data_IF_931655571441
#
_entry.id   IF_931655571441
#
_cell.length_a   1.000
_cell.length_b   1.000
_cell.length_c   1.000
_cell.angle_alpha   90.00
_cell.angle_beta   90.00
_cell.angle_gamma   90.00
#
_symmetry.space_group_name_H-M   'P 1'
#
loop_
_entity.id
_entity.type
_entity.pdbx_description
1 polymer ?
#
# COMPACT_ATOMS: atom_id res chain seq x y z
N UNK A 1 15.55 -3.42 40.58
CA UNK A 1 15.00 -4.71 40.70
C UNK A 1 13.34 -4.76 40.66
N UNK A 2 13.00 -3.55 41.28
CA UNK A 2 11.54 -3.20 41.44
C UNK A 2 10.12 -3.06 40.46
N UNK A 3 11.12 -2.43 39.55
CA UNK A 3 10.50 -2.20 38.02
C UNK A 3 10.25 -3.22 36.91
N UNK A 4 11.15 -4.00 37.30
CA UNK A 4 11.41 -5.15 36.39
C UNK A 4 10.31 -6.42 37.10
N UNK A 5 10.18 -6.30 38.31
CA UNK A 5 9.26 -7.11 38.98
C UNK A 5 7.60 -6.70 38.61
N UNK A 6 7.34 -5.43 38.78
CA UNK A 6 6.19 -4.63 38.62
C UNK A 6 5.91 -5.02 36.94
N UNK A 7 6.89 -4.84 35.87
CA UNK A 7 6.70 -5.28 34.80
C UNK A 7 5.92 -6.43 34.27
N UNK A 8 6.65 -7.92 34.99
CA UNK A 8 6.25 -8.96 34.87
C UNK A 8 4.77 -9.38 35.27
N UNK A 9 4.33 -8.51 36.67
CA UNK A 9 3.04 -8.37 37.54
C UNK A 9 2.30 -8.24 36.46
N UNK A 10 1.96 -7.07 35.54
CA UNK A 10 1.43 -6.09 34.49
C UNK A 10 1.40 -7.05 33.43
N UNK A 11 2.37 -7.92 32.78
CA UNK A 11 2.49 -8.80 31.50
C UNK A 11 1.89 -10.17 32.14
N UNK A 12 2.02 -10.67 33.13
CA UNK A 12 0.87 -11.80 33.49
C UNK A 12 -0.39 -11.70 33.53
N UNK A 13 -0.73 -10.34 33.90
CA UNK A 13 -2.05 -9.77 34.74
C UNK A 13 -3.06 -9.97 32.90
N UNK A 14 -2.09 -9.10 32.43
CA UNK A 14 -2.68 -9.08 30.66
C UNK A 14 -2.74 -10.22 30.48
N UNK A 15 -1.99 -11.44 29.94
CA UNK A 15 -2.38 -12.97 29.77
C UNK A 15 -3.28 -13.40 30.57
N UNK A 16 -3.91 -13.35 32.04
CA UNK A 16 -5.00 -13.89 32.99
C UNK A 16 -5.95 -13.27 32.14
N UNK A 17 -6.04 -12.35 32.12
CA UNK A 17 -7.39 -11.19 31.63
C UNK A 17 -7.66 -12.05 30.11
N UNK A 18 -6.85 -11.90 29.57
CA UNK A 18 -6.63 -12.43 27.98
C UNK A 18 -7.51 -13.75 28.06
N UNK A 19 -6.64 -14.73 28.77
CA UNK A 19 -7.53 -15.87 28.96
C UNK A 19 -8.75 -16.26 29.56
N UNK A 20 -9.32 -15.04 30.51
CA UNK A 20 -10.24 -15.25 31.12
C UNK A 20 -11.90 -14.70 30.00
N UNK A 21 -10.84 -13.55 29.56
CA UNK A 21 -11.91 -12.76 28.46
C UNK A 21 -12.15 -13.81 27.24
N UNK A 22 -11.29 -14.69 26.84
CA UNK A 22 -10.83 -15.82 25.79
C UNK A 22 -12.07 -17.23 26.24
N UNK A 23 -12.36 -17.10 27.15
CA UNK A 23 -12.53 -18.76 27.56
C UNK A 23 -13.99 -18.38 27.12
N UNK A 24 -15.22 -17.90 27.02
CA UNK A 24 -16.40 -17.79 26.77
C UNK A 24 -16.55 -18.78 25.23
N UNK A 25 -15.47 -18.15 24.60
CA UNK A 25 -15.55 -18.42 23.04
C UNK A 25 -14.49 -19.52 22.42
N UNK A 26 -14.20 -20.45 23.62
CA UNK A 26 -13.85 -21.69 23.51
C UNK A 26 -14.62 -22.70 23.08
N UNK A 27 -16.00 -22.96 23.97
CA UNK A 27 -17.20 -23.81 23.19
C UNK A 27 -17.10 -23.51 21.38
N UNK A 28 -17.27 -22.86 21.05
CA UNK A 28 -17.41 -22.12 19.74
C UNK A 28 -16.32 -22.63 19.27
N UNK A 29 -14.94 -22.58 19.33
CA UNK A 29 -13.95 -22.88 18.66
C UNK A 29 -13.86 -24.20 18.70
N UNK A 30 -13.98 -25.00 19.24
CA UNK A 30 -14.12 -26.42 19.85
C UNK A 30 -15.08 -27.27 18.55
N UNK A 31 -16.01 -26.16 18.61
CA UNK A 31 -17.68 -26.79 17.86
C UNK A 31 -17.00 -26.35 16.12
N UNK A 32 -16.66 -25.26 15.71
CA UNK A 32 -15.77 -24.97 14.69
C UNK A 32 -14.77 -26.28 14.34
N UNK A 33 -14.03 -26.48 15.27
CA UNK A 33 -13.01 -27.46 15.06
C UNK A 33 -13.42 -29.00 14.51
N UNK A 34 -14.69 -29.22 15.01
CA UNK A 34 -15.48 -30.78 15.06
C UNK A 34 -16.27 -30.58 13.64
N UNK A 35 -17.00 -29.54 13.05
CA UNK A 35 -17.02 -29.38 12.24
C UNK A 35 -16.28 -29.41 10.57
N UNK A 36 -15.15 -29.14 10.74
CA UNK A 36 -14.34 -28.83 9.74
C UNK A 36 -13.71 -29.76 8.85
N UNK A 37 -13.96 -31.53 9.36
CA UNK A 37 -14.05 -32.44 8.38
C UNK A 37 -14.80 -32.49 7.45
N UNK A 38 -16.50 -31.82 7.87
CA UNK A 38 -17.61 -31.42 6.73
C UNK A 38 -17.83 -30.54 5.86
N UNK A 39 -17.04 -29.37 7.10
CA UNK A 39 -17.45 -28.03 6.33
C UNK A 39 -16.27 -27.43 7.12
N UNK A 40 -15.35 -26.46 6.42
CA UNK A 40 -14.31 -25.76 6.74
C UNK A 40 -14.48 -24.78 6.50
N UNK A 41 -14.70 -23.44 8.25
CA UNK A 41 -15.09 -22.72 8.27
C UNK A 41 -14.03 -21.59 8.33
N UNK A 42 -13.62 -20.48 7.88
CA UNK A 42 -12.63 -19.47 8.07
C UNK A 42 -13.32 -18.44 8.33
N UNK A 43 -12.57 -18.18 9.96
CA UNK A 43 -12.64 -16.60 10.14
C UNK A 43 -11.35 -15.84 10.05
N UNK A 44 -11.30 -14.71 8.99
CA UNK A 44 -10.04 -14.15 8.79
C UNK A 44 -10.29 -12.79 8.86
N UNK A 45 -9.54 -12.49 10.01
CA UNK A 45 -9.68 -10.73 10.23
C UNK A 45 -8.76 -10.32 9.34
N UNK A 46 -9.42 -8.77 9.19
CA UNK A 46 -8.45 -7.97 7.84
C UNK A 46 -8.36 -6.78 9.11
N UNK A 47 -7.41 -6.11 8.47
CA UNK A 47 -6.76 -5.01 8.73
C UNK A 47 -7.13 -3.61 8.37
N UNK A 48 -7.95 -2.66 9.73
CA UNK A 48 -8.28 -1.63 9.07
C UNK A 48 -8.22 -0.34 9.47
N UNK A 49 -6.79 0.04 10.45
CA UNK A 49 -6.16 0.93 10.88
C UNK A 49 -5.14 1.72 9.92
N UNK A 50 -4.93 0.96 9.08
CA UNK A 50 -3.45 1.75 7.83
C UNK A 50 -4.55 1.78 6.65
N UNK A 51 -5.10 2.42 5.76
CA UNK A 51 -5.87 2.61 4.47
C UNK A 51 -5.00 1.64 3.32
N UNK A 52 -3.60 1.06 3.07
CA UNK A 52 -2.58 0.37 2.20
C UNK A 52 -3.62 -0.33 2.66
N UNK A 53 -3.03 -1.47 3.85
CA UNK A 53 -3.36 -2.87 4.38
C UNK A 53 -5.05 -3.24 3.97
N UNK A 54 -5.49 -2.13 4.30
CA UNK A 54 -7.07 -2.18 4.51
C UNK A 54 -7.62 -2.48 2.75
N UNK A 55 -6.98 -1.53 2.13
CA UNK A 55 -7.60 -2.01 0.35
C UNK A 55 -6.90 -2.69 -0.19
N UNK A 56 -5.58 -2.94 -0.08
CA UNK A 56 -4.94 -3.46 -0.77
C UNK A 56 -4.89 -5.18 -0.28
N UNK A 57 -4.40 -5.70 0.70
CA UNK A 57 -4.23 -6.70 1.53
C UNK A 57 -5.73 -7.47 1.54
N UNK A 58 -6.67 -6.97 1.43
CA UNK A 58 -8.02 -7.51 1.73
C UNK A 58 -8.17 -7.94 -0.56
N UNK A 59 -8.01 -6.82 -1.46
CA UNK A 59 -8.12 -7.26 -2.19
C UNK A 59 -7.63 -8.42 -2.98
N UNK A 60 -6.12 -8.56 -2.49
CA UNK A 60 -4.92 -9.55 -2.60
C UNK A 60 -5.64 -11.15 -2.15
N UNK A 61 -6.19 -10.85 -0.95
CA UNK A 61 -6.69 -11.81 -0.38
C UNK A 61 -8.11 -12.84 -1.17
N UNK A 62 -8.83 -11.73 -1.54
CA UNK A 62 -10.09 -12.50 -2.38
C UNK A 62 -9.78 -12.71 -3.47
N UNK A 63 -8.94 -12.19 -4.57
CA UNK A 63 -7.91 -12.48 -5.68
C UNK A 63 -7.58 -14.01 -5.11
N UNK A 64 -6.71 -14.43 -4.68
CA UNK A 64 -5.97 -15.25 -4.39
C UNK A 64 -7.07 -16.59 -3.96
N UNK A 65 -8.30 -16.03 -3.27
CA UNK A 65 -9.28 -17.40 -3.48
C UNK A 65 -10.09 -17.39 -4.04
N UNK A 66 -10.32 -16.46 -4.82
CA UNK A 66 -11.03 -16.65 -6.11
C UNK A 66 -9.88 -17.40 -6.99
N UNK A 67 -8.84 -17.42 -7.05
CA UNK A 67 -8.10 -18.01 -8.03
C UNK A 67 -8.41 -19.54 -7.71
N UNK A 68 -8.27 -19.91 -6.51
CA UNK A 68 -7.98 -21.03 -5.75
C UNK A 68 -9.25 -22.40 -5.43
N UNK A 69 -10.12 -21.52 -5.89
CA UNK A 69 -11.69 -22.33 -5.79
C UNK A 69 -11.10 -23.93 -6.32
N UNK A 70 -10.39 -24.29 -6.46
CA UNK A 70 -10.52 -25.73 -6.54
C UNK A 70 -10.23 -26.88 -5.97
N UNK A 71 -10.64 -26.83 -4.72
CA UNK A 71 -10.50 -27.37 -4.05
C UNK A 71 -11.72 -27.89 -3.60
N UNK A 72 -12.05 -29.73 -3.00
CA UNK A 72 -13.28 -29.71 -3.14
C UNK A 72 -14.03 -29.80 -1.73
N UNK A 73 -13.18 -29.12 -0.70
CA UNK A 73 -14.21 -28.96 0.63
C UNK A 73 -15.09 -27.29 0.70
N UNK A 74 -16.23 -27.93 1.33
CA UNK A 74 -17.22 -26.68 0.91
C UNK A 74 -16.82 -25.50 2.14
N UNK A 75 -16.06 -24.34 1.54
CA UNK A 75 -15.04 -23.58 2.70
C UNK A 75 -16.46 -22.64 2.86
N UNK A 76 -16.83 -22.72 4.58
CA UNK A 76 -17.74 -20.98 4.65
C UNK A 76 -16.83 -20.38 5.32
N UNK A 77 -16.71 -18.62 4.67
CA UNK A 77 -16.10 -17.88 4.93
C UNK A 77 -16.68 -16.31 5.51
N UNK A 78 -16.08 -16.11 7.19
CA UNK A 78 -16.68 -14.79 7.75
C UNK A 78 -15.28 -13.98 7.42
N UNK A 79 -15.36 -12.37 7.65
CA UNK A 79 -14.43 -11.48 7.93
C UNK A 79 -14.59 -10.72 9.02
N UNK A 80 -13.90 -10.53 9.58
CA UNK A 80 -14.20 -10.16 11.31
C UNK A 80 -12.70 -8.24 11.19
N UNK A 81 -13.15 -7.68 12.13
CA UNK A 81 -12.22 -6.48 12.47
C UNK A 81 -11.11 -7.31 13.30
N UNK A 82 -10.06 -6.91 12.75
CA UNK A 82 -8.85 -7.51 13.56
C UNK A 82 -9.04 -6.74 15.15
N UNK A 83 -8.44 -7.27 16.20
CA UNK A 83 -9.04 -6.73 17.47
C UNK A 83 -8.29 -5.19 17.76
N UNK A 84 -8.87 -4.44 18.13
CA UNK A 84 -8.78 -2.84 18.59
C UNK A 84 -7.87 -2.30 17.34
N UNK A 85 -8.46 -2.77 16.01
CA UNK A 85 -8.63 -2.13 14.86
C UNK A 85 -9.07 -0.97 14.98
N UNK A 86 -9.10 0.55 14.88
CA UNK A 86 -9.44 1.35 14.17
C UNK A 86 -10.12 1.44 13.12
N UNK A 87 -10.79 1.70 12.52
CA UNK A 87 -11.34 2.35 11.27
C UNK A 87 -10.93 3.28 10.48
N UNK A 88 -9.67 2.96 9.37
CA UNK A 88 -9.43 4.63 9.43
C UNK A 88 -9.93 5.25 8.30
N UNK A 89 -10.73 4.69 7.43
CA UNK A 89 -11.92 4.60 5.97
C UNK A 89 -12.92 4.68 6.36
N UNK A 90 -13.93 5.03 6.68
CA UNK A 90 -15.58 4.86 6.67
C UNK A 90 -15.88 4.41 5.50
N UNK A 91 -16.05 5.30 4.63
CA UNK A 91 -16.12 5.09 3.29
C UNK A 91 -15.41 3.37 2.65
N UNK A 92 -14.54 3.16 2.70
CA UNK A 92 -13.96 2.20 2.35
C UNK A 92 -14.08 1.00 3.09
N UNK A 93 -14.29 1.12 4.42
CA UNK A 93 -15.17 0.10 5.29
C UNK A 93 -16.90 0.03 4.54
N UNK A 94 -17.92 0.99 4.13
CA UNK A 94 -19.13 0.72 3.59
C UNK A 94 -18.88 0.06 2.31
N UNK A 95 -17.87 -0.11 1.21
CA UNK A 95 -17.31 -0.27 0.31
C UNK A 95 -17.09 -1.74 0.52
N UNK A 96 -16.17 -2.23 1.35
CA UNK A 96 -15.82 -3.60 1.77
C UNK A 96 -17.37 -4.13 2.74
N UNK A 97 -18.14 -3.73 2.68
CA UNK A 97 -19.62 -4.49 3.57
C UNK A 97 -20.19 -4.82 2.67
N UNK A 98 -20.09 -4.42 1.39
CA UNK A 98 -20.63 -4.38 0.31
C UNK A 98 -20.43 -5.80 -0.63
N UNK A 99 -19.51 -5.99 -0.48
CA UNK A 99 -18.19 -7.29 -1.07
C UNK A 99 -18.30 -8.48 -0.48
N UNK A 100 -18.22 -8.19 0.97
CA UNK A 100 -17.48 -9.70 1.81
C UNK A 100 -18.69 -9.42 3.30
N UNK A 101 -19.04 -10.86 3.66
CA UNK A 101 -19.73 -10.61 4.81
C UNK A 101 -18.44 -10.33 5.61
N UNK A 102 -18.28 -9.20 6.50
CA UNK A 102 -17.79 -8.47 7.39
C UNK A 102 -18.54 -8.58 8.86
N UNK A 103 -18.61 -9.30 9.96
CA UNK A 103 -19.41 -9.31 11.00
C UNK A 103 -17.93 -9.10 12.04
N UNK A 104 -19.04 -8.26 12.78
CA UNK A 104 -18.87 -7.65 14.25
C UNK A 104 -18.87 -8.50 15.64
N UNK A 105 -17.35 -8.64 16.60
CA UNK A 105 -18.09 -9.59 17.32
C UNK A 105 -17.28 -11.12 17.23
N UNK A 106 -17.02 -11.45 16.18
CA UNK A 106 -16.61 -12.55 15.83
C UNK A 106 -15.08 -12.38 15.76
N UNK A 107 -14.32 -11.40 15.69
CA UNK A 107 -13.15 -11.54 16.21
C UNK A 107 -12.74 -12.31 17.86
N UNK A 108 -12.89 -12.22 18.58
CA UNK A 108 -12.67 -13.27 19.63
C UNK A 108 -12.84 -14.17 19.77
N UNK A 109 -13.63 -15.36 19.31
CA UNK A 109 -14.00 -16.47 18.46
C UNK A 109 -12.11 -16.15 17.73
N UNK A 110 -11.84 -15.75 16.93
CA UNK A 110 -10.56 -16.15 15.88
C UNK A 110 -9.32 -16.06 17.27
N UNK A 111 -9.37 -15.22 17.52
CA UNK A 111 -8.08 -14.83 18.77
C UNK A 111 -8.67 -16.41 20.03
N UNK A 112 -9.25 -16.71 20.32
CA UNK A 112 -9.46 -17.74 21.20
C UNK A 112 -8.92 -18.79 20.47
N UNK A 113 -9.10 -18.90 18.99
CA UNK A 113 -8.79 -20.05 18.30
C UNK A 113 -7.43 -20.03 17.88
N UNK A 114 -6.61 -19.04 17.91
CA UNK A 114 -5.06 -18.73 17.63
C UNK A 114 -3.99 -18.97 18.88
N UNK A 115 -4.94 -18.56 20.11
CA UNK A 115 -4.31 -18.87 21.08
C UNK A 115 -4.29 -20.33 21.42
N UNK A 116 -5.26 -21.02 21.37
CA UNK A 116 -5.40 -22.48 21.14
C UNK A 116 -4.53 -23.40 20.07
N UNK A 117 -4.57 -22.81 18.65
CA UNK A 117 -3.66 -23.20 18.06
C UNK A 117 -1.96 -23.52 18.79
N UNK A 118 -1.81 -22.34 19.25
CA UNK A 118 -0.26 -21.88 19.51
C UNK A 118 -0.16 -22.79 20.46
N UNK A 119 -0.85 -23.30 21.68
CA UNK A 119 -0.84 -23.86 23.02
C UNK A 119 -0.65 -25.58 22.38
N UNK A 120 -1.51 -26.01 21.74
CA UNK A 120 -1.58 -27.09 21.15
C UNK A 120 -0.72 -27.52 20.03
N UNK A 121 0.05 -26.47 19.60
CA UNK A 121 1.09 -26.36 18.69
C UNK A 121 0.69 -27.21 17.22
N UNK A 122 -0.61 -27.13 16.64
CA UNK A 122 -0.95 -27.32 15.55
C UNK A 122 -0.99 -26.75 14.42
N UNK A 123 -0.96 -27.34 13.65
CA UNK A 123 -0.61 -26.35 12.22
C UNK A 123 -2.12 -26.23 11.22
N UNK A 124 -2.66 -25.46 11.88
CA UNK A 124 -3.89 -25.07 10.91
C UNK A 124 -4.07 -23.52 10.11
N UNK A 125 -4.45 -23.73 9.18
CA UNK A 125 -4.58 -22.48 8.05
C UNK A 125 -5.62 -21.94 8.53
N UNK A 126 -7.06 -22.59 8.90
CA UNK A 126 -8.44 -22.18 8.23
C UNK A 126 -8.51 -20.80 9.09
N UNK A 127 -8.01 -20.50 10.09
CA UNK A 127 -7.81 -19.35 10.96
C UNK A 127 -6.25 -18.04 11.05
N UNK A 128 -6.01 -18.04 10.35
CA UNK A 128 -5.25 -16.94 10.06
C UNK A 128 -5.32 -15.68 9.63
N UNK A 129 -4.53 -14.70 9.67
CA UNK A 129 -5.12 -13.50 9.18
C UNK A 129 -5.01 -13.05 8.25
N UNK A 130 -5.11 -12.48 7.07
CA UNK A 130 -4.84 -11.36 5.90
C UNK A 130 -3.83 -11.45 5.59
N UNK A 131 -2.91 -10.83 6.69
CA UNK A 131 -1.36 -10.75 6.42
C UNK A 131 -0.88 -12.00 6.36
N UNK A 132 -1.12 -13.26 7.21
CA UNK A 132 -0.52 -14.00 7.48
C UNK A 132 -0.41 -15.13 6.13
N UNK A 133 -1.71 -14.94 5.59
CA UNK A 133 -1.97 -15.68 4.82
C UNK A 133 -1.45 -15.10 3.57
N UNK A 134 -1.09 -14.02 3.73
CA UNK A 134 -0.28 -13.37 2.35
C UNK A 134 1.28 -13.41 2.60
N UNK A 135 1.78 -13.69 3.47
CA UNK A 135 3.03 -13.98 3.78
C UNK A 135 3.82 -15.34 2.76
N UNK A 136 2.86 -16.29 2.66
CA UNK A 136 2.79 -17.48 1.94
C UNK A 136 3.34 -17.39 0.36
N UNK A 137 4.38 -18.23 0.17
CA UNK A 137 4.76 -18.43 -1.60
C UNK A 137 3.60 -18.12 -2.25
N UNK A 138 2.21 -18.44 -1.83
CA UNK A 138 0.98 -18.50 -2.65
C UNK A 138 1.28 -17.31 -3.45
N UNK A 139 1.17 -16.51 -2.91
CA UNK A 139 0.95 -15.03 -3.51
C UNK A 139 1.83 -14.65 -5.17
N UNK A 140 3.38 -14.98 -4.40
CA UNK A 140 4.17 -14.48 -5.32
C UNK A 140 4.07 -15.75 -6.75
N UNK A 141 4.04 -17.22 -6.19
CA UNK A 141 3.58 -18.19 -7.16
C UNK A 141 2.47 -17.59 -7.96
N UNK A 142 1.14 -17.05 -7.60
CA UNK A 142 -0.49 -17.10 -7.95
C UNK A 142 0.15 -15.73 -9.33
N UNK A 143 -0.31 -15.96 -10.18
CA UNK A 143 -0.01 -15.18 -11.12
C UNK A 143 -1.08 -14.31 -10.86
N UNK A 144 -1.45 -13.27 -9.83
CA UNK A 144 -2.76 -12.81 -9.41
C UNK A 144 -2.74 -11.22 -10.10
N UNK A 145 -3.61 -11.26 -11.31
CA UNK A 145 -4.25 -10.50 -12.11
C UNK A 145 -5.02 -9.90 -11.54
N UNK A 146 -5.21 -8.98 -10.53
CA UNK A 146 -6.05 -8.08 -10.14
C UNK A 146 -7.19 -7.33 -11.58
N UNK A 147 -7.90 -8.58 -12.18
CA UNK A 147 -8.39 -8.19 -13.44
C UNK A 147 -9.81 -7.70 -12.79
N UNK A 148 -10.18 -7.58 -12.16
CA UNK A 148 -11.74 -7.50 -11.84
C UNK A 148 -11.72 -6.31 -10.76
N UNK A 149 -11.94 -5.00 -10.82
CA UNK A 149 -12.11 -4.49 -9.88
C UNK A 149 -13.26 -4.85 -9.14
N UNK A 150 -13.75 -5.36 -7.85
CA UNK A 150 -14.25 -5.38 -7.16
C UNK A 150 -15.34 -4.44 -6.08
N UNK A 151 -14.45 -3.75 -5.55
CA UNK A 151 -15.02 -2.52 -5.31
C UNK A 151 -15.86 -1.23 -5.87
N UNK A 152 -16.99 -0.82 -5.75
CA UNK A 152 -17.75 -0.28 -6.37
C UNK A 152 -18.28 1.12 -5.78
N UNK A 153 -18.68 1.97 -6.70
CA UNK A 153 -19.58 3.25 -6.01
C UNK A 153 -20.94 2.96 -6.00
N UNK A 154 -21.81 3.38 -5.71
CA UNK A 154 -23.24 3.83 -5.66
C UNK A 154 -23.72 4.98 -6.54
N UNK A 155 -24.65 4.80 -7.67
CA UNK A 155 -25.29 5.71 -8.09
C UNK A 155 -25.40 7.29 -7.25
N UNK A 156 -25.55 7.07 -6.26
CA UNK A 156 -25.87 7.96 -4.90
C UNK A 156 -24.22 8.63 -4.60
N UNK A 157 -23.03 7.88 -4.56
CA UNK A 157 -21.48 8.22 -4.32
C UNK A 157 -21.54 8.52 -5.14
N UNK A 158 -21.35 8.58 -6.73
CA UNK A 158 -21.09 8.88 -8.15
C UNK A 158 -21.43 9.88 -8.14
N UNK A 159 -22.81 10.73 -8.16
CA UNK A 159 -23.23 11.84 -7.76
C UNK A 159 -22.72 12.63 -7.08
N UNK A 160 -22.75 12.34 -5.92
CA UNK A 160 -21.84 13.08 -4.74
C UNK A 160 -20.47 13.48 -5.27
N UNK A 161 -19.60 12.25 -5.68
CA UNK A 161 -18.17 13.03 -6.41
C UNK A 161 -18.32 13.46 -7.83
N UNK A 162 -19.25 13.07 -8.50
CA UNK A 162 -19.41 14.31 -10.06
C UNK A 162 -19.50 15.75 -9.30
N UNK A 163 -20.67 15.78 -8.16
CA UNK A 163 -21.01 17.53 -8.01
C UNK A 163 -19.47 18.01 -7.25
N UNK A 164 -19.12 17.36 -6.45
CA UNK A 164 -17.55 17.85 -5.81
C UNK A 164 -16.79 18.05 -7.02
N UNK A 165 -16.57 17.86 -8.07
CA UNK A 165 -15.60 17.46 -9.08
C UNK A 165 -15.63 18.49 -10.04
N UNK A 166 -16.77 18.72 -10.65
CA UNK A 166 -17.53 19.97 -11.08
C UNK A 166 -17.76 21.03 -11.04
N UNK A 167 -16.72 21.59 -9.55
CA UNK A 167 -16.52 22.74 -9.04
C UNK A 167 -15.27 23.19 -9.50
N UNK A 168 -14.34 22.28 -10.04
CA UNK A 168 -12.96 22.44 -10.54
C UNK A 168 -12.62 22.64 -11.94
N UNK A 169 -13.54 21.26 -12.36
CA UNK A 169 -13.17 21.07 -13.64
C UNK A 169 -13.69 21.97 -14.83
N UNK A 170 -14.27 23.37 -14.57
CA UNK A 170 -14.40 24.26 -15.25
C UNK A 170 -13.70 24.97 -16.75
N UNK A 171 -12.14 24.68 -16.10
CA UNK A 171 -11.10 25.06 -16.51
C UNK A 171 -10.43 23.78 -16.88
N UNK A 172 -10.63 22.65 -17.18
CA UNK A 172 -9.74 21.35 -16.75
C UNK A 172 -10.40 20.68 -18.35
N UNK A 173 -9.65 20.31 -19.63
CA UNK A 173 -10.57 19.52 -20.63
C UNK A 173 -9.56 18.21 -20.58
N UNK A 174 -8.90 17.81 -19.81
CA UNK A 174 -8.23 16.77 -19.64
C UNK A 174 -8.74 15.87 -18.29
N UNK A 175 -9.33 16.18 -17.35
CA UNK A 175 -9.83 15.68 -16.34
C UNK A 175 -8.97 15.94 -15.19
N UNK A 176 -8.93 15.03 -14.48
CA UNK A 176 -7.59 15.39 -13.21
C UNK A 176 -6.97 14.49 -12.32
N UNK A 177 -5.95 15.13 -12.00
CA UNK A 177 -4.85 14.33 -11.43
C UNK A 177 -4.62 14.47 -10.12
N UNK A 178 -3.99 13.41 -9.61
CA UNK A 178 -3.87 13.14 -8.00
C UNK A 178 -2.51 13.01 -7.79
N UNK A 179 -2.11 14.10 -7.04
CA UNK A 179 -0.44 14.46 -6.05
C UNK A 179 -0.55 13.82 -4.50
N UNK A 180 0.36 13.23 -4.00
CA UNK A 180 0.88 13.03 -3.21
C UNK A 180 1.92 12.87 -2.41
N UNK A 181 2.32 13.01 -1.25
CA UNK A 181 3.84 12.83 -0.76
C UNK A 181 3.55 12.61 0.85
N UNK A 182 4.16 11.18 1.02
CA UNK A 182 4.02 10.41 2.55
C UNK A 182 5.05 11.61 3.44
N UNK A 183 4.39 12.00 4.63
CA UNK A 183 4.61 12.44 5.50
C UNK A 183 4.33 11.81 6.75
N UNK A 184 5.41 12.03 7.78
CA UNK A 184 5.34 10.87 9.22
C UNK A 184 4.10 11.36 9.78
N UNK A 185 2.89 12.51 9.72
CA UNK A 185 2.11 13.40 10.18
C UNK A 185 1.02 12.35 10.42
N UNK A 186 0.61 11.60 9.48
CA UNK A 186 -0.74 10.86 9.72
C UNK A 186 -0.18 9.70 11.23
N UNK A 187 1.03 9.00 11.33
CA UNK A 187 1.17 8.24 11.81
C UNK A 187 1.49 8.82 13.37
N UNK A 188 2.09 10.02 13.28
CA UNK A 188 1.93 10.64 14.53
C UNK A 188 0.67 11.11 15.32
N UNK A 189 -0.20 11.55 14.30
CA UNK A 189 -1.48 11.61 14.64
C UNK A 189 -2.50 10.91 14.83
N UNK A 190 -2.75 10.03 14.37
CA UNK A 190 -3.60 8.41 14.26
C UNK A 190 -2.73 8.01 15.63
N UNK A 191 -1.72 7.13 15.58
CA UNK A 191 -0.86 6.67 17.20
C UNK A 191 0.13 7.60 17.76
N UNK A 192 0.20 8.28 18.39
CA UNK A 192 0.91 9.08 19.40
C UNK A 192 1.41 8.47 20.60
N UNK A 193 1.34 7.26 20.76
CA UNK A 193 1.92 6.29 21.89
C UNK A 193 2.75 5.54 21.15
N UNK A 194 2.88 5.12 19.84
CA UNK A 194 3.50 4.29 19.37
C UNK A 194 4.96 5.12 18.21
N UNK A 195 6.20 4.87 18.31
CA UNK A 195 7.33 5.07 17.41
C UNK A 195 7.26 4.58 16.20
N UNK A 196 6.92 5.54 14.89
CA UNK A 196 6.98 4.89 13.62
C UNK A 196 8.44 5.80 12.52
N UNK A 197 9.35 6.43 13.78
CA UNK A 197 10.60 6.73 12.94
C UNK A 197 11.65 5.74 12.35
N UNK A 198 11.53 4.79 12.60
CA UNK A 198 11.93 3.82 12.03
C UNK A 198 11.63 3.53 10.54
N UNK A 199 10.39 4.22 9.87
CA UNK A 199 9.73 4.33 8.49
C UNK A 199 10.41 5.50 8.09
N UNK A 200 10.80 6.10 8.74
CA UNK A 200 11.29 8.20 8.02
C UNK A 200 11.73 7.81 6.80
N UNK A 201 12.64 7.09 6.68
CA UNK A 201 13.50 6.79 5.40
C UNK A 201 12.77 6.87 4.17
N UNK A 202 11.77 6.82 4.39
CA UNK A 202 10.59 6.80 2.94
C UNK A 202 9.54 8.45 2.89
N UNK A 203 9.61 8.65 4.00
CA UNK A 203 9.57 10.15 3.62
C UNK A 203 9.94 11.24 2.41
N UNK A 204 8.83 12.12 2.05
CA UNK A 204 8.96 13.19 1.10
C UNK A 204 8.68 14.09 1.26
N UNK A 205 9.11 15.38 0.83
CA UNK A 205 8.46 16.91 0.55
C UNK A 205 7.60 16.30 -0.45
N UNK A 206 6.47 18.13 0.07
CA UNK A 206 5.26 17.66 -0.80
C UNK A 206 6.18 18.70 -2.04
N UNK A 207 6.78 20.12 -1.40
CA UNK A 207 7.70 21.01 -2.36
C UNK A 207 8.01 20.37 -3.76
N UNK A 208 8.72 19.09 -3.48
CA UNK A 208 9.25 18.34 -4.80
C UNK A 208 7.98 18.33 -5.91
N UNK A 209 7.13 18.10 -5.40
CA UNK A 209 5.87 18.01 -6.39
C UNK A 209 5.21 19.39 -7.24
N UNK A 210 5.74 20.19 -6.54
CA UNK A 210 4.86 21.63 -6.89
C UNK A 210 5.49 21.89 -8.40
N UNK A 211 6.62 21.63 -9.12
CA UNK A 211 7.21 21.79 -10.57
C UNK A 211 6.18 20.78 -11.18
N UNK A 212 5.76 19.43 -11.04
CA UNK A 212 4.75 18.79 -11.21
C UNK A 212 3.54 18.92 -11.64
N UNK A 213 2.96 19.55 -10.09
CA UNK A 213 1.93 19.94 -10.09
C UNK A 213 1.13 21.07 -11.28
N UNK A 214 2.17 22.10 -11.38
CA UNK A 214 2.60 23.39 -12.36
C UNK A 214 2.26 22.64 -13.67
N UNK A 215 3.41 21.76 -14.33
CA UNK A 215 3.11 21.42 -15.33
C UNK A 215 2.28 20.78 -15.78
N UNK A 216 1.48 19.95 -15.20
CA UNK A 216 0.00 18.87 -15.46
C UNK A 216 -0.64 20.07 -15.00
N UNK A 217 -0.75 21.58 -14.57
CA UNK A 217 -1.83 22.49 -14.88
C UNK A 217 -1.76 23.42 -16.12
N UNK A 218 -0.93 22.99 -16.64
CA UNK A 218 -0.21 23.59 -17.79
C UNK A 218 -0.87 22.82 -18.91
N UNK A 219 -0.67 21.76 -18.51
CA UNK A 219 -1.30 20.60 -19.37
C UNK A 219 -2.90 20.57 -19.34
N UNK A 220 -3.27 21.20 -18.81
CA UNK A 220 -5.12 21.29 -18.96
C UNK A 220 -5.88 20.71 -18.00
N UNK A 221 -5.22 19.86 -17.00
CA UNK A 221 -5.11 18.68 -15.80
C UNK A 221 -5.47 20.45 -14.47
N UNK A 222 -6.83 19.69 -13.63
CA UNK A 222 -6.96 19.91 -12.23
C UNK A 222 -5.78 19.14 -11.53
N UNK A 223 -5.00 19.43 -10.46
CA UNK A 223 -4.24 19.00 -9.53
C UNK A 223 -4.75 19.09 -8.21
N UNK A 224 -5.03 17.75 -7.63
CA UNK A 224 -5.63 17.63 -6.38
C UNK A 224 -4.41 17.11 -5.70
N UNK A 225 -4.02 17.80 -4.34
CA UNK A 225 -3.16 17.54 -3.61
C UNK A 225 -3.66 17.17 -2.28
N UNK A 226 -3.49 15.66 -2.41
CA UNK A 226 -3.85 14.15 -1.38
C UNK A 226 -3.33 14.38 -0.47
N UNK A 227 -3.56 13.63 0.39
CA UNK A 227 -3.19 13.85 2.02
C UNK A 227 -4.74 13.48 3.07
N UNK A 228 -4.12 12.69 4.58
CA UNK A 228 -5.10 12.48 5.18
C UNK A 228 -4.81 13.26 6.73
N UNK A 229 -4.05 14.11 6.49
CA UNK A 229 -3.55 15.17 7.63
C UNK A 229 -3.58 16.62 7.02
N UNK A 230 -3.76 17.84 7.63
CA UNK A 230 -3.87 18.75 7.14
C UNK A 230 -2.03 19.52 7.78
N UNK A 231 -1.26 19.93 6.64
CA UNK A 231 0.06 20.13 6.62
C UNK A 231 0.24 21.00 6.04
N UNK A 232 1.98 21.54 5.86
CA UNK A 232 2.42 22.48 4.79
C UNK A 232 1.56 22.76 4.10
N UNK A 233 1.26 24.08 3.36
CA UNK A 233 0.37 24.35 1.81
C UNK A 233 0.75 24.12 1.16
N UNK A 234 0.46 23.90 0.23
CA UNK A 234 0.91 23.84 -1.64
C UNK A 234 1.53 25.24 -1.80
N UNK A 235 2.92 25.55 -1.90
CA UNK A 235 3.35 26.98 -2.30
C UNK A 235 3.21 26.91 -4.23
N UNK A 236 2.13 27.13 -4.44
CA UNK A 236 1.86 27.42 -5.74
C UNK A 236 0.51 28.21 -5.86
N UNK A 237 0.47 29.17 -6.90
CA UNK A 237 -0.66 30.01 -7.36
C UNK A 237 -1.26 29.94 -8.40
N UNK A 238 -1.29 28.65 -8.85
CA UNK A 238 -2.41 27.93 -10.13
C UNK A 238 -3.07 27.55 -9.63
N UNK A 239 -4.77 28.40 -10.10
CA UNK A 239 -5.68 27.91 -10.00
C UNK A 239 -6.42 26.88 -10.05
N UNK A 240 -5.74 26.22 -10.80
CA UNK A 240 -6.33 24.21 -11.29
C UNK A 240 -5.24 23.41 -10.05
N UNK A 241 -4.70 24.20 -9.21
CA UNK A 241 -3.71 23.31 -8.27
C UNK A 241 -4.62 23.40 -6.49
N UNK A 242 -5.30 22.36 -6.77
CA UNK A 242 -6.46 22.37 -5.34
C UNK A 242 -5.51 21.69 -3.96
N UNK A 243 -5.26 22.54 -3.32
CA UNK A 243 -4.74 21.88 -1.42
C UNK A 243 -6.29 21.09 -0.83
N UNK A 244 -6.49 20.13 -1.59
CA UNK A 244 -7.60 19.11 -1.33
C UNK A 244 -7.72 19.09 0.22
N UNK A 245 -6.68 18.42 0.95
CA UNK A 245 -5.98 18.20 2.32
C UNK A 245 -6.29 18.71 3.19
N UNK A 246 -6.11 20.45 3.00
CA UNK A 246 -6.12 21.17 3.57
C UNK A 246 -6.94 21.83 3.55
N UNK A 247 -8.05 21.94 3.00
CA UNK A 247 -9.36 22.76 2.41
C UNK A 247 -10.69 22.24 2.60
N UNK A 248 -10.71 20.80 2.09
CA UNK A 248 -12.04 20.04 2.23
C UNK A 248 -11.94 18.94 2.77
N UNK A 249 -10.98 17.87 2.86
CA UNK A 249 -10.52 16.60 3.63
C UNK A 249 -11.83 16.14 3.94
N UNK A 250 -12.38 15.00 3.20
CA UNK A 250 -13.78 14.39 3.25
C UNK A 250 -13.31 12.72 2.93
N UNK A 251 -13.45 11.65 4.18
CA UNK A 251 -13.35 10.27 4.00
C UNK A 251 -13.95 9.52 2.90
N UNK A 252 -15.34 9.98 2.17
CA UNK A 252 -15.37 9.86 1.05
C UNK A 252 -14.69 10.08 -0.54
N UNK A 253 -14.26 11.33 0.22
CA UNK A 253 -13.20 11.82 -1.31
C UNK A 253 -11.89 11.76 -1.48
N UNK A 254 -11.41 11.26 0.13
CA UNK A 254 -10.36 10.50 0.28
C UNK A 254 -9.99 9.17 -0.90
N UNK A 255 -11.71 8.33 -1.04
CA UNK A 255 -11.29 7.25 -2.02
C UNK A 255 -11.79 7.65 -3.06
N UNK A 256 -13.06 8.36 -3.56
CA UNK A 256 -13.52 8.93 -4.95
C UNK A 256 -12.59 9.39 -5.46
N UNK A 257 -11.88 10.41 -5.45
CA UNK A 257 -10.73 11.39 -5.95
C UNK A 257 -9.93 10.61 -6.87
N UNK A 258 -8.64 9.80 -5.84
CA UNK A 258 -7.83 8.64 -6.44
C UNK A 258 -9.01 7.86 -7.42
N UNK A 259 -9.45 6.83 -7.16
CA UNK A 259 -10.63 5.73 -7.66
C UNK A 259 -10.86 6.87 -9.29
N UNK A 260 -10.73 8.07 -9.35
CA UNK A 260 -11.60 8.21 -10.80
C UNK A 260 -10.45 9.32 -11.24
N UNK A 261 -9.32 9.62 -10.75
CA UNK A 261 -8.44 10.70 -11.78
C UNK A 261 -7.82 9.87 -12.87
N UNK A 262 -7.43 10.42 -13.86
CA UNK A 262 -6.71 10.31 -15.04
C UNK A 262 -5.84 9.31 -14.80
N UNK A 263 -4.84 9.42 -13.82
CA UNK A 263 -3.77 9.30 -13.03
C UNK A 263 -3.36 9.80 -11.58
N UNK A 264 -2.51 8.64 -11.08
CA UNK A 264 -2.11 9.42 -9.53
C UNK A 264 -0.88 9.61 -10.21
N UNK A 265 0.15 10.48 -9.02
CA UNK A 265 1.40 10.66 -9.11
C UNK A 265 1.74 10.57 -7.40
N UNK A 266 2.37 9.42 -6.81
CA UNK A 266 3.39 9.81 -5.47
C UNK A 266 4.27 8.86 -5.06
N UNK A 267 4.19 8.97 -3.99
CA UNK A 267 4.98 7.85 -3.40
C UNK A 267 4.55 6.55 -2.46
N UNK A 268 5.00 5.53 -2.16
CA UNK A 268 4.85 4.50 -1.41
C UNK A 268 3.93 4.95 0.03
N UNK A 269 2.80 5.04 -0.09
CA UNK A 269 1.96 5.54 0.87
C UNK A 269 0.72 3.89 0.65
N UNK A 270 -0.07 4.25 1.90
CA UNK A 270 -1.45 3.72 1.70
C UNK A 270 -2.08 4.12 0.62
N UNK A 271 -2.35 5.42 0.04
CA UNK A 271 -3.22 5.85 -0.56
C UNK A 271 -2.58 5.51 -1.77
N UNK A 272 -1.37 5.32 -2.09
CA UNK A 272 -1.21 5.23 -3.61
C UNK A 272 -2.02 3.53 -3.43
N UNK A 273 -2.05 2.69 -2.35
CA UNK A 273 -3.28 1.47 -3.25
C UNK A 273 -4.40 1.31 -4.05
N UNK A 274 -5.36 2.82 -3.63
CA UNK A 274 -6.90 2.73 -3.75
C UNK A 274 -6.87 3.81 -5.65
N UNK A 275 -6.10 4.23 -6.24
CA UNK A 275 -6.21 4.64 -7.55
C UNK A 275 -5.65 2.99 -8.33
N UNK A 276 -5.11 1.89 -7.56
CA UNK A 276 -4.45 0.65 -8.22
C UNK A 276 -5.82 -0.03 -8.46
N UNK A 277 -6.75 -0.40 -6.95
CA UNK A 277 -7.90 -0.83 -7.15
C UNK A 277 -8.56 -0.55 -7.77
N UNK A 278 -8.86 0.66 -8.55
CA UNK A 278 -9.70 1.31 -9.33
C UNK A 278 -9.55 1.24 -10.81
N UNK A 279 -7.90 0.32 -10.95
CA UNK A 279 -7.49 0.30 -12.14
C UNK A 279 -6.93 1.52 -12.79
N UNK A 280 -6.79 2.73 -12.29
CA UNK A 280 -6.15 3.89 -12.43
C UNK A 280 -4.60 3.67 -12.49
N UNK A 281 -4.12 4.48 -13.33
CA UNK A 281 -2.42 4.70 -14.08
C UNK A 281 -1.97 4.98 -12.32
N UNK A 282 -0.91 4.58 -12.49
CA UNK A 282 -0.15 4.82 -11.19
C UNK A 282 1.55 5.33 -11.30
N UNK A 283 1.98 6.38 -10.66
CA UNK A 283 3.67 7.02 -10.88
C UNK A 283 3.90 7.13 -9.81
N UNK A 284 5.07 6.06 -9.22
CA UNK A 284 5.05 5.97 -7.84
C UNK A 284 6.63 6.68 -8.00
N UNK A 285 6.86 7.42 -7.10
CA UNK A 285 7.92 8.28 -7.08
C UNK A 285 8.69 7.36 -5.82
N UNK A 286 9.86 8.23 -5.20
CA UNK A 286 10.63 7.65 -4.15
C UNK A 286 10.40 6.37 -4.17
N UNK A 287 10.42 5.07 -4.31
CA UNK A 287 9.91 3.73 -4.11
C UNK A 287 11.14 2.90 -3.83
N UNK A 288 10.91 2.92 -2.48
CA UNK A 288 11.53 2.01 -1.53
C UNK A 288 10.84 1.25 -0.29
N UNK A 289 10.91 0.32 0.16
CA UNK A 289 11.99 -0.59 -0.05
C UNK A 289 11.48 -1.67 -1.54
N UNK A 290 12.69 -1.38 -2.42
CA UNK A 290 12.48 -2.35 -3.35
C UNK A 290 11.42 -3.47 -3.47
N UNK A 291 12.08 -4.17 -2.20
CA UNK A 291 11.58 -5.99 -1.88
C UNK A 291 10.02 -6.11 -1.33
N UNK A 292 9.40 -5.29 -1.27
CA UNK A 292 8.45 -4.80 -0.23
C UNK A 292 6.98 -4.51 -1.15
N UNK A 293 7.10 -4.33 -2.49
CA UNK A 293 5.67 -3.93 -3.31
C UNK A 293 5.00 -4.60 -4.08
N UNK A 294 4.02 -5.38 -3.59
CA UNK A 294 3.07 -5.88 -4.32
C UNK A 294 2.68 -5.31 -5.51
N UNK A 295 2.67 -3.55 -5.92
CA UNK A 295 2.39 -3.06 -6.33
C UNK A 295 3.19 -3.40 -7.84
N UNK A 296 4.36 -3.87 -7.93
CA UNK A 296 5.49 -4.84 -9.02
C UNK A 296 4.59 -5.58 -9.54
N UNK A 297 3.91 -6.46 -8.90
CA UNK A 297 2.61 -7.59 -9.95
C UNK A 297 1.66 -6.70 -10.72
N UNK A 298 1.53 -5.49 -10.41
CA UNK A 298 0.44 -4.92 -10.99
C UNK A 298 0.89 -3.90 -12.21
N UNK A 299 -0.49 -4.04 -13.46
CA UNK A 299 -0.18 -3.40 -14.20
C UNK A 299 -0.28 -1.47 -14.53
N UNK A 300 -0.22 -0.72 -15.28
CA UNK A 300 -0.25 0.48 -15.28
C UNK A 300 0.46 1.27 -14.22
N UNK A 301 1.74 0.96 -13.86
CA UNK A 301 2.43 1.25 -12.77
C UNK A 301 3.68 1.67 -13.61
N UNK A 302 3.95 2.76 -13.30
CA UNK A 302 5.43 3.25 -13.38
C UNK A 302 6.12 3.57 -12.03
N UNK A 303 7.45 3.62 -11.85
CA UNK A 303 8.23 3.70 -10.50
C UNK A 303 9.71 4.36 -10.67
N UNK A 304 9.84 5.14 -9.84
CA UNK A 304 11.23 5.22 -9.53
C UNK A 304 11.82 5.44 -8.46
N UNK A 305 13.18 4.36 -8.04
CA UNK A 305 13.35 4.27 -6.65
C UNK A 305 14.35 5.63 -5.99
N UNK A 306 14.11 5.57 -4.79
CA UNK A 306 15.24 6.61 -4.41
C UNK A 306 16.88 5.80 -3.96
N UNK A 307 17.65 6.80 -4.28
CA UNK A 307 18.62 6.65 -4.63
C UNK A 307 19.56 5.95 -2.98
N UNK A 308 20.49 5.27 -2.60
CA UNK A 308 21.74 4.88 -2.01
C UNK A 308 23.00 5.31 -2.00
N UNK A 309 23.04 6.12 -1.10
CA UNK A 309 24.63 7.10 -1.28
C UNK A 309 25.24 6.37 -0.18
N UNK A 310 26.57 5.69 -0.42
CA UNK A 310 27.95 5.35 0.73
C UNK A 310 28.28 6.56 1.30
N UNK A 311 28.21 6.36 2.31
CA UNK A 311 29.09 7.98 2.83
C UNK A 311 30.35 7.00 3.49
N UNK A 312 30.63 5.82 3.25
CA UNK A 312 31.91 5.04 3.15
C UNK A 312 32.79 4.74 2.07
N UNK A 313 31.95 4.37 0.92
CA UNK A 313 32.69 4.71 -0.75
C UNK A 313 32.34 6.37 -1.20
N UNK A 314 32.15 7.28 -0.53
CA UNK A 314 31.56 8.09 -0.75
C UNK A 314 31.21 8.64 -2.45
N UNK A 315 30.45 7.52 -2.86
CA UNK A 315 29.54 7.60 -4.12
C UNK A 315 28.06 7.16 -4.07
N UNK A 316 27.41 6.90 -5.00
CA UNK A 316 26.18 6.02 -5.20
C UNK A 316 26.35 4.71 -5.37
N UNK A 317 25.43 3.98 -4.69
CA UNK A 317 25.32 1.87 -4.78
C UNK A 317 24.70 2.22 -6.28
N UNK A 318 25.50 1.14 -7.14
CA UNK A 318 24.69 0.65 -8.62
C UNK A 318 23.24 -0.12 -7.81
N UNK A 319 22.22 0.05 -8.94
CA UNK A 319 21.19 -0.83 -9.00
C UNK A 319 21.46 -2.45 -8.07
N UNK A 320 22.24 -3.24 -8.80
CA UNK A 320 22.83 -4.41 -8.50
C UNK A 320 23.06 -4.40 -6.67
N UNK A 321 23.96 -3.29 -6.40
CA UNK A 321 24.02 -3.27 -5.12
C UNK A 321 22.93 -2.87 -4.01
N UNK A 322 22.20 -2.19 -4.59
CA UNK A 322 20.68 -1.52 -3.88
C UNK A 322 20.02 -3.07 -4.02
N UNK A 323 20.06 -3.73 -4.31
CA UNK A 323 19.19 -5.49 -5.17
C UNK A 323 19.51 -6.27 -3.96
N UNK A 324 20.85 -6.25 -3.91
CA UNK A 324 21.53 -7.64 -3.33
C UNK A 324 22.05 -6.93 -1.56
N UNK A 325 21.93 -8.10 -0.73
CA UNK A 325 22.27 -8.02 1.09
C UNK A 325 23.07 -7.55 1.48
N UNK A 326 23.94 -6.15 2.53
CA UNK A 326 22.78 -6.06 3.10
C UNK A 326 21.07 -5.43 2.61
N UNK A 327 21.32 -4.61 1.32
CA UNK A 327 20.65 -3.09 1.41
C UNK A 327 19.25 -3.23 1.18
N UNK A 328 19.38 -4.64 0.56
CA UNK A 328 17.81 -4.97 -0.37
C UNK A 328 17.04 -5.01 0.99
N UNK A 329 17.08 -5.44 2.18
CA UNK A 329 16.42 -5.70 3.61
C UNK A 329 16.10 -4.73 3.99
N UNK A 330 16.42 -3.68 3.85
CA UNK A 330 16.50 -2.29 4.95
C UNK A 330 15.17 -1.97 4.97
N UNK A 331 14.18 -2.08 5.80
CA UNK A 331 13.42 -1.58 6.19
C UNK A 331 12.95 -0.97 7.56
N UNK A 332 13.83 -0.26 8.04
CA UNK A 332 14.48 0.32 8.88
C UNK A 332 15.38 1.36 8.72
N UNK A 333 14.84 2.79 9.83
CA UNK A 333 16.16 4.07 9.52
C UNK A 333 17.17 3.42 9.76
N UNK A 334 17.13 3.08 10.77
CA UNK A 334 18.46 2.52 11.77
C UNK A 334 19.23 1.65 11.34
N UNK A 335 18.72 1.08 10.26
CA UNK A 335 19.77 0.12 9.54
C UNK A 335 20.60 1.12 8.18
N UNK A 336 19.63 1.64 7.93
CA UNK A 336 20.58 2.84 7.12
C UNK A 336 21.48 3.69 8.01
N UNK A 337 21.59 3.92 8.74
CA UNK A 337 22.50 4.40 9.65
C UNK A 337 23.32 3.91 10.36
N UNK A 338 22.99 2.43 10.56
CA UNK A 338 24.31 1.44 10.82
C UNK A 338 25.41 1.35 9.97
N UNK A 339 25.05 1.31 8.58
CA UNK A 339 25.05 0.91 7.27
C UNK A 339 25.86 2.25 6.93
N UNK A 340 25.79 3.50 7.63
CA UNK A 340 26.17 4.49 6.94
C UNK A 340 26.03 4.68 5.02
N UNK A 341 24.46 4.76 5.28
CA UNK A 341 23.70 4.98 3.80
C UNK A 341 22.83 6.24 4.29
N UNK A 342 22.94 7.30 3.01
CA UNK A 342 22.44 8.25 3.21
C UNK A 342 21.26 7.49 2.06
N UNK A 343 19.88 7.85 2.35
CA UNK A 343 18.37 7.53 1.14
C UNK A 343 18.48 8.94 0.58
N UNK A 344 18.53 9.10 -0.66
CA UNK A 344 18.48 10.07 -1.94
C UNK A 344 16.61 10.34 -2.26
N UNK A 345 16.12 11.35 -1.59
CA UNK A 345 14.96 11.49 -2.48
C UNK A 345 14.90 11.55 -3.99
N UNK A 346 13.99 11.33 -4.81
CA UNK A 346 13.97 11.77 -5.61
C UNK A 346 13.87 13.42 -6.23
N UNK A 347 14.49 13.82 -7.15
CA UNK A 347 14.65 15.44 -7.46
C UNK A 347 13.11 15.68 -8.06
N UNK A 348 12.77 17.24 -7.86
CA UNK A 348 11.93 17.92 -8.75
C UNK A 348 11.76 17.54 -10.22
N UNK A 349 12.76 17.33 -10.79
CA UNK A 349 12.69 17.51 -12.39
C UNK A 349 12.88 15.58 -12.78
N UNK A 350 13.36 14.71 -11.73
CA UNK A 350 13.00 13.07 -12.33
C UNK A 350 11.65 12.95 -11.73
N UNK A 351 10.44 13.91 -10.76
CA UNK A 351 9.34 13.37 -10.56
C UNK A 351 8.57 13.99 -11.74
N UNK A 352 9.02 15.40 -12.38
CA UNK A 352 8.24 16.05 -13.41
C UNK A 352 8.63 14.88 -14.17
N UNK A 353 10.09 14.53 -14.82
CA UNK A 353 10.31 13.27 -16.10
C UNK A 353 8.94 12.08 -15.99
N UNK A 354 9.01 11.79 -14.79
CA UNK A 354 8.30 10.61 -14.40
C UNK A 354 6.54 10.62 -14.85
N UNK A 355 5.88 11.99 -14.60
CA UNK A 355 5.06 12.71 -14.65
C UNK A 355 4.30 12.77 -16.59
N UNK A 356 5.66 13.43 -16.69
CA UNK A 356 5.80 13.34 -18.62
C UNK A 356 5.36 12.21 -19.00
N UNK A 357 6.19 10.91 -18.70
CA UNK A 357 6.20 9.85 -19.17
C UNK A 357 4.34 9.25 -18.96
N UNK A 358 4.31 9.57 -17.47
CA UNK A 358 2.45 8.73 -17.21
C UNK A 358 1.49 9.67 -17.79
N UNK A 359 1.96 10.69 -18.53
CA UNK A 359 1.16 11.89 -19.07
C UNK A 359 0.69 11.30 -20.50
N UNK A 360 1.87 10.92 -20.92
CA UNK A 360 1.67 10.47 -22.11
C UNK A 360 1.53 8.79 -22.13
N UNK A 361 1.82 7.83 -21.63
CA UNK A 361 1.35 6.95 -21.40
C UNK A 361 -0.25 6.70 -21.36
N UNK A 362 -0.70 7.65 -20.52
CA UNK A 362 -2.34 8.23 -20.59
C UNK A 362 -3.12 8.02 -21.27
N UNK A 363 -2.16 9.21 -22.52
CA UNK A 363 -2.70 9.59 -23.58
C UNK A 363 -2.51 9.04 -25.10
N UNK A 364 -1.87 7.45 -24.40
CA UNK A 364 -1.20 6.44 -25.67
C UNK A 364 -0.34 6.97 -26.86
N UNK A 365 0.40 8.24 -26.14
CA UNK A 365 1.21 8.91 -26.96
C UNK A 365 2.65 8.32 -26.97
N UNK A 366 2.70 7.61 -25.40
CA UNK A 366 4.39 7.07 -25.29
C UNK A 366 4.74 5.72 -26.09
N UNK A 367 5.91 6.13 -26.72
CA UNK A 367 6.83 4.88 -27.92
C UNK A 367 8.04 4.71 -26.72
N UNK A 368 8.30 3.43 -26.68
CA UNK A 368 8.95 2.84 -25.97
C UNK A 368 10.70 2.55 -27.02
N UNK A 369 11.67 3.04 -27.16
CA UNK A 369 12.65 3.16 -27.74
C UNK A 369 13.75 1.44 -27.80
N UNK A 370 14.03 1.33 -28.33
CA UNK A 370 15.22 -0.51 -28.09
C UNK A 370 16.07 0.42 -26.93
N UNK A 371 16.52 1.07 -26.73
CA UNK A 371 17.31 1.57 -25.67
C UNK A 371 16.83 1.34 -24.05
N UNK A 372 15.68 2.29 -24.44
CA UNK A 372 15.00 2.08 -23.40
C UNK A 372 14.32 0.46 -22.47
N UNK A 373 13.97 -0.21 -23.69
CA UNK A 373 13.90 -2.04 -23.52
C UNK A 373 14.97 -2.37 -22.60
N UNK A 374 16.14 -2.10 -23.17
CA UNK A 374 17.70 -2.51 -23.14
C UNK A 374 17.66 -2.13 -21.75
N UNK A 375 17.51 -0.89 -21.21
CA UNK A 375 17.24 -0.29 -19.75
C UNK A 375 16.93 -0.81 -18.78
N UNK A 376 15.25 -1.21 -19.23
CA UNK A 376 14.27 -1.48 -18.55
C UNK A 376 14.52 -3.21 -18.03
N UNK A 377 15.23 -3.90 -19.37
CA UNK A 377 15.84 -5.34 -18.90
C UNK A 377 16.58 -5.37 -17.88
N UNK A 378 17.95 -4.65 -17.80
CA UNK A 378 19.16 -4.56 -17.58
C UNK A 378 18.66 -4.43 -16.05
N UNK A 379 17.49 -3.06 -15.69
CA UNK A 379 17.28 -3.18 -14.02
C UNK A 379 16.17 -4.30 -13.49
N UNK A 380 15.20 -4.91 -14.01
CA UNK A 380 14.65 -5.83 -14.37
C UNK A 380 15.66 -7.20 -13.86
N UNK A 381 16.57 -7.33 -14.56
CA UNK A 381 17.10 -8.56 -14.06
C UNK A 381 17.83 -8.66 -12.78
N UNK A 382 18.36 -7.18 -11.77
CA UNK A 382 18.63 -7.41 -10.65
C UNK A 382 17.23 -7.44 -9.72
N UNK A 383 16.67 -7.24 -10.10
CA UNK A 383 15.34 -7.38 -9.42
C UNK A 383 14.57 -8.75 -9.09
N UNK A 384 14.43 -9.39 -10.18
CA UNK A 384 14.43 -10.86 -10.39
C UNK A 384 15.38 -11.94 -9.75
N UNK A 385 16.82 -11.25 -10.05
CA UNK A 385 17.60 -12.24 -9.09
C UNK A 385 17.75 -12.10 -7.93
N UNK A 386 17.12 -10.85 -7.18
CA UNK A 386 16.87 -10.26 -5.85
C UNK A 386 16.05 -12.18 -5.07
N UNK A 387 15.70 -12.98 -5.71
CA UNK A 387 14.66 -14.14 -5.39
C UNK A 387 13.20 -13.53 -4.41
N UNK A 388 12.96 -12.48 -4.63
CA UNK A 388 11.38 -12.23 -3.67
C UNK A 388 10.52 -12.07 -4.96
N UNK A 389 10.88 -11.96 -6.08
CA UNK A 389 10.00 -12.27 -7.17
C UNK A 389 10.56 -13.21 -8.11
N UNK A 390 9.68 -14.09 -8.40
CA UNK A 390 9.79 -14.97 -9.66
C UNK A 390 9.99 -14.53 -11.19
N UNK A 391 10.61 -14.38 -11.92
CA UNK A 391 11.01 -14.25 -13.22
C UNK A 391 9.62 -14.00 -14.20
N UNK A 392 9.53 -12.96 -14.67
CA UNK A 392 7.96 -13.23 -15.68
C UNK A 392 6.70 -12.60 -14.92
N UNK A 393 6.88 -11.86 -13.61
CA UNK A 393 6.01 -11.39 -12.90
C UNK A 393 5.59 -10.45 -11.95
N UNK A 394 7.19 -9.49 -12.70
CA UNK A 394 7.31 -7.95 -12.46
C UNK A 394 6.49 -7.22 -13.87
N UNK A 395 5.42 -6.25 -13.66
CA UNK A 395 4.62 -5.75 -14.69
C UNK A 395 4.46 -4.47 -14.35
N UNK A 396 4.88 -3.90 -13.17
CA UNK A 396 5.51 -2.02 -12.99
C UNK A 396 7.14 -1.83 -13.94
N UNK A 397 7.13 -0.75 -14.58
CA UNK A 397 8.09 0.04 -15.57
C UNK A 397 8.77 0.66 -14.46
N UNK A 398 9.90 0.59 -15.18
CA UNK A 398 10.93 1.95 -14.10
C UNK A 398 10.44 3.16 -14.81
N UNK A 399 10.55 4.37 -15.02
CA UNK A 399 10.96 5.92 -15.29
C UNK A 399 11.59 5.61 -16.78
N UNK A 400 11.60 5.63 -17.83
CA UNK A 400 12.89 6.06 -18.61
C UNK A 400 13.91 6.46 -18.46
N UNK A 401 13.23 7.85 -18.70
CA UNK A 401 14.13 9.27 -18.24
C UNK A 401 14.92 9.24 -17.39
N UNK A 402 14.64 8.10 -15.86
CA UNK A 402 15.56 7.74 -14.77
C UNK A 402 16.31 7.20 -15.04
N UNK A 403 15.87 5.36 -15.89
CA UNK A 403 17.11 4.71 -16.39
C UNK A 403 18.05 5.17 -16.92
N UNK A 404 18.00 6.19 -18.15
CA UNK A 404 18.84 7.05 -18.92
C UNK A 404 19.82 7.75 -18.28
N UNK A 405 19.48 7.83 -17.12
CA UNK A 405 20.08 9.81 -16.31
C UNK A 405 21.08 8.64 -14.96
N UNK A 406 20.42 7.26 -15.06
CA UNK A 406 21.49 6.62 -14.31
C UNK A 406 21.98 5.56 -14.65
N UNK A 407 22.03 5.76 -16.16
CA UNK A 407 22.62 4.39 -17.24
C UNK A 407 23.99 3.68 -16.33
N UNK A 408 24.49 4.13 -16.06
CA UNK A 408 25.57 4.07 -15.17
C UNK A 408 26.09 3.46 -13.72
N UNK A 409 24.56 3.29 -13.28
CA UNK A 409 24.61 2.40 -11.95
C UNK A 409 23.77 1.16 -12.37
N UNK A 410 23.44 0.95 -14.01
CA UNK A 410 22.26 0.02 -13.91
C UNK A 410 23.31 -1.58 -13.51
#
# INVERSE_FOLDING_TARGET
MTTIRFRKLIHTAKYVIRAITLLPFMPIVLLIRLISPICEIHITPIFTSRIGHFALDTELYICLKSANKQTNNRIIEFFCYQCNSEICNPQLNKMWRRVIPLLYGINMIYLANYHLTKILRLNTTSLLSISEKLKSDAIIKSKLNISQTRLYFTASEHRRGKHFIQKFLKNSEKGFVCIHSRNPTYLKNSFPNDNFSYHDYRDSDIDHFVKTAENLATLEYTVFRMGSVRDKAVCSSHQSIIDYVNQYHDPFLDIYLPSNCSFYIGDTSGLSTIPTLFKRPVAITNAIPLNEFSFLLLKNIIFIPKLFWSETQNRLLTIREMMTEPFLRMHRMEMFQINKIRVINNTPDEILDLSQEMHLRHMNAWEESHEDRERQQAFMSHLSAAKYYFPGHIFAKVGSSFLKKYETLL
#
